data_IF_008235478980
#
_entry.id   IF_008235478980
#
_cell.length_a   1.000
_cell.length_b   1.000
_cell.length_c   1.000
_cell.angle_alpha   90.00
_cell.angle_beta   90.00
_cell.angle_gamma   90.00
#
_symmetry.space_group_name_H-M   'P 1'
#
loop_
_entity.id
_entity.type
_entity.pdbx_description
1 polymer ?
#
# COMPACT_ATOMS: atom_id res chain seq x y z
N UNK A 1 15.73 -13.09 23.00
CA UNK A 1 14.82 -11.63 23.02
C UNK A 1 13.94 -11.90 21.88
N UNK A 2 12.59 -11.78 22.02
CA UNK A 2 11.70 -11.98 21.17
C UNK A 2 11.80 -10.60 20.69
N UNK A 3 10.63 -10.30 19.50
CA UNK A 3 10.62 -9.08 18.90
C UNK A 3 10.09 -8.05 19.86
N UNK A 4 8.77 -8.69 20.41
CA UNK A 4 8.30 -8.01 21.24
C UNK A 4 9.24 -7.83 22.55
N UNK A 5 9.44 -8.45 23.33
CA UNK A 5 10.71 -7.68 24.19
C UNK A 5 11.72 -6.82 23.78
N UNK A 6 11.72 -6.69 22.93
CA UNK A 6 12.59 -5.73 22.32
C UNK A 6 11.94 -4.65 22.31
N UNK A 7 10.91 -4.52 21.63
CA UNK A 7 9.86 -3.21 21.51
C UNK A 7 9.54 -2.72 23.07
N UNK A 8 9.59 -3.52 23.91
CA UNK A 8 9.62 -2.99 25.17
C UNK A 8 10.44 -2.11 25.91
N UNK A 9 12.17 -3.07 25.75
CA UNK A 9 13.13 -2.02 25.98
C UNK A 9 13.43 -0.96 25.06
N UNK A 10 12.57 -0.44 23.93
CA UNK A 10 12.66 0.86 23.12
C UNK A 10 11.57 1.81 24.25
N UNK A 11 11.24 1.71 24.79
CA UNK A 11 10.27 1.95 25.84
C UNK A 11 10.87 2.97 26.82
N UNK A 12 12.44 2.06 27.46
CA UNK A 12 13.02 2.54 28.30
C UNK A 12 14.37 3.51 27.36
N UNK A 13 13.93 3.80 26.05
CA UNK A 13 15.26 4.89 25.77
C UNK A 13 14.06 6.08 25.39
N UNK A 14 14.95 6.84 24.54
CA UNK A 14 14.07 8.25 23.98
C UNK A 14 14.51 8.13 22.52
N UNK A 15 13.46 9.67 22.30
CA UNK A 15 13.64 9.96 20.67
C UNK A 15 12.49 8.43 20.12
N UNK A 16 13.40 8.51 18.40
CA UNK A 16 12.67 7.13 17.86
C UNK A 16 12.49 5.96 18.52
N UNK A 17 13.29 5.35 19.30
CA UNK A 17 13.21 4.39 19.91
C UNK A 17 11.79 4.22 20.77
N UNK A 18 11.88 5.47 21.80
CA UNK A 18 10.49 5.55 22.31
C UNK A 18 9.07 5.78 21.50
N UNK A 19 9.14 6.33 19.91
CA UNK A 19 7.87 6.25 19.08
C UNK A 19 7.88 4.94 18.61
N UNK A 20 8.78 4.23 18.08
CA UNK A 20 8.60 2.82 18.21
C UNK A 20 7.83 2.05 19.05
N UNK A 21 7.96 1.96 20.07
CA UNK A 21 7.28 1.27 21.22
C UNK A 21 5.70 2.31 20.96
N UNK A 22 5.71 2.83 21.04
CA UNK A 22 4.54 3.67 21.27
C UNK A 22 3.68 3.06 19.70
N UNK A 23 4.55 2.91 18.64
CA UNK A 23 4.30 2.90 17.69
C UNK A 23 3.42 1.24 17.63
N UNK A 24 4.19 0.32 18.06
CA UNK A 24 3.70 -0.98 18.38
C UNK A 24 2.45 -0.87 19.42
N UNK A 25 2.15 -0.32 20.63
CA UNK A 25 1.29 -0.49 21.72
C UNK A 25 0.02 0.33 20.73
N UNK A 26 0.18 1.31 20.11
CA UNK A 26 -1.07 1.78 19.47
C UNK A 26 -1.18 0.32 18.05
N UNK A 27 -0.77 0.13 17.68
CA UNK A 27 -0.62 -1.05 16.54
C UNK A 27 -1.60 -2.40 17.07
N UNK A 28 -1.16 -2.67 18.26
CA UNK A 28 -1.05 -3.76 19.06
C UNK A 28 -3.01 -3.59 19.42
N UNK A 29 -3.28 -2.41 19.80
CA UNK A 29 -5.10 -1.78 20.35
C UNK A 29 -5.66 -1.85 18.82
N UNK A 30 -4.97 -1.56 17.82
CA UNK A 30 -5.79 -1.40 16.58
C UNK A 30 -5.80 -3.06 15.67
N UNK A 31 -5.27 -3.63 15.78
CA UNK A 31 -5.11 -4.70 15.49
C UNK A 31 -6.35 -5.58 16.78
N UNK A 32 -7.00 -5.12 17.08
CA UNK A 32 -7.96 -5.65 18.29
C UNK A 32 -9.23 -6.10 16.76
N UNK A 33 -10.21 -7.22 17.19
CA UNK A 33 -11.47 -7.38 16.16
C UNK A 33 -12.71 -6.57 16.16
N UNK A 34 -12.34 -5.43 16.92
CA UNK A 34 -13.18 -4.62 16.99
C UNK A 34 -13.38 -3.09 16.14
N UNK A 35 -12.01 -3.14 16.01
CA UNK A 35 -11.12 -1.97 14.77
C UNK A 35 -11.45 -1.94 13.66
N UNK A 36 -11.71 -1.06 12.58
CA UNK A 36 -11.78 -0.84 11.32
C UNK A 36 -10.31 -0.15 10.84
N UNK A 37 -9.75 -1.19 10.24
CA UNK A 37 -8.42 -1.02 10.41
C UNK A 37 -8.21 -0.28 8.23
N UNK A 38 -7.76 1.21 8.18
CA UNK A 38 -7.66 1.92 7.07
C UNK A 38 -5.90 1.85 7.21
N UNK A 39 -5.29 1.23 5.99
CA UNK A 39 -4.05 0.83 5.87
C UNK A 39 -3.71 1.77 4.47
N UNK A 40 -2.83 2.87 4.74
CA UNK A 40 -2.39 3.23 3.29
C UNK A 40 -0.94 3.37 3.43
N UNK A 41 -0.76 3.24 2.03
CA UNK A 41 0.49 1.89 1.81
C UNK A 41 1.22 3.09 0.48
N UNK A 42 2.16 3.87 0.99
CA UNK A 42 2.87 5.18 0.06
C UNK A 42 4.36 4.61 -0.43
N UNK A 43 5.13 4.95 -0.89
CA UNK A 43 6.81 4.68 -1.61
C UNK A 43 6.33 4.04 -2.37
N UNK A 44 7.94 3.23 -2.07
CA UNK A 44 8.35 1.91 -2.99
C UNK A 44 8.68 0.58 -2.18
N UNK A 45 7.32 0.34 -1.48
CA UNK A 45 7.16 -1.15 -0.46
C UNK A 45 7.23 -2.28 -0.98
N UNK A 46 6.61 -2.46 -2.22
CA UNK A 46 6.43 -3.41 -3.01
C UNK A 46 7.99 -3.87 -3.11
N UNK A 47 8.57 -3.21 -3.90
CA UNK A 47 9.51 -3.32 -4.77
C UNK A 47 11.20 -3.51 -3.65
N UNK A 48 11.03 -2.74 -2.62
CA UNK A 48 12.14 -3.08 -1.26
C UNK A 48 11.72 -4.27 -0.12
N UNK A 49 10.66 -5.43 -0.65
CA UNK A 49 10.33 -6.07 -0.03
C UNK A 49 9.38 -6.61 0.97
N UNK A 50 8.73 -5.56 1.07
CA UNK A 50 7.72 -4.92 2.35
C UNK A 50 6.39 -5.79 1.36
N UNK A 51 6.44 -6.22 0.35
CA UNK A 51 4.86 -7.08 -0.05
C UNK A 51 4.54 -7.98 0.57
N UNK A 52 5.30 -9.19 1.20
CA UNK A 52 4.80 -9.98 2.15
C UNK A 52 3.93 -10.04 3.41
N UNK A 53 4.74 -8.71 4.15
CA UNK A 53 3.83 -8.58 5.90
C UNK A 53 2.50 -7.74 5.25
N UNK A 54 2.20 -7.04 4.03
CA UNK A 54 0.92 -6.57 3.93
C UNK A 54 0.09 -7.17 3.24
N UNK A 55 0.68 -8.57 2.61
CA UNK A 55 -0.19 -9.59 2.36
C UNK A 55 -0.99 -10.74 3.05
N UNK A 56 0.00 -10.24 4.23
CA UNK A 56 -0.53 -11.61 5.42
C UNK A 56 -0.51 -10.62 6.25
N UNK A 57 -0.88 -9.13 6.42
CA UNK A 57 -1.70 -8.61 7.22
C UNK A 57 -3.47 -8.76 6.98
N UNK A 58 -3.48 -8.68 5.35
CA UNK A 58 -4.56 -8.55 4.61
C UNK A 58 -5.26 -10.38 5.48
N UNK A 59 -4.72 -11.53 5.07
CA UNK A 59 -4.62 -12.72 5.53
C UNK A 59 -5.35 -12.73 6.30
N UNK A 60 -4.75 -12.47 7.26
CA UNK A 60 -4.62 -12.71 8.80
C UNK A 60 -5.75 -11.51 9.22
N UNK A 61 -6.74 -10.64 8.68
CA UNK A 61 -7.71 -10.13 8.86
C UNK A 61 -7.19 -8.73 9.78
N UNK A 62 -5.72 -8.37 9.89
CA UNK A 62 -5.65 -6.89 10.22
C UNK A 62 -5.58 -5.48 9.70
N UNK A 63 -6.37 -5.68 8.49
CA UNK A 63 -6.82 -4.97 7.41
C UNK A 63 -7.83 -4.43 6.90
N UNK A 64 -8.88 -3.76 6.88
CA UNK A 64 -10.30 -3.89 6.74
C UNK A 64 -10.31 -3.00 4.79
N UNK A 65 -9.47 -2.05 4.85
CA UNK A 65 -9.18 -1.58 3.86
C UNK A 65 -7.83 -0.91 3.65
N UNK A 66 -7.81 -0.84 2.12
CA UNK A 66 -6.09 -0.93 1.68
C UNK A 66 -6.01 0.05 0.76
N UNK A 67 -5.51 1.71 1.27
CA UNK A 67 -5.35 2.58 0.07
C UNK A 67 -4.38 2.37 -0.18
N UNK A 68 -3.77 2.97 -1.51
CA UNK A 68 -2.26 2.96 -2.07
C UNK A 68 -2.03 3.34 -3.40
N UNK A 69 -0.70 3.10 -4.17
CA UNK A 69 -0.33 3.63 -5.34
C UNK A 69 -0.21 2.32 -6.41
N UNK A 70 -0.91 3.11 -7.35
CA UNK A 70 -0.80 2.46 -8.61
C UNK A 70 0.60 1.99 -8.74
N UNK A 71 1.74 2.24 -8.63
CA UNK A 71 3.10 1.65 -8.48
C UNK A 71 2.99 0.52 -7.84
N UNK A 72 2.84 0.02 -5.95
CA UNK A 72 2.74 -0.43 -6.02
C UNK A 72 2.37 -1.48 -6.76
N UNK A 73 0.95 -1.07 -6.55
CA UNK A 73 -0.31 -2.47 -7.74
C UNK A 73 0.27 -2.95 -8.94
N UNK A 74 1.55 -2.29 -9.55
CA UNK A 74 2.25 -2.50 -10.69
C UNK A 74 3.39 -3.48 -10.23
N UNK A 75 3.94 -3.47 -9.12
CA UNK A 75 5.05 -4.10 -8.62
C UNK A 75 4.55 -5.15 -8.39
N UNK A 76 3.42 -5.51 -7.65
CA UNK A 76 2.57 -6.56 -6.40
C UNK A 76 2.28 -7.40 -7.90
N UNK A 77 1.96 -7.07 -9.17
CA UNK A 77 1.45 -7.87 -9.76
C UNK A 77 2.18 -8.28 -10.84
N UNK A 78 3.35 -7.52 -11.52
CA UNK A 78 5.02 -7.92 -11.94
C UNK A 78 5.15 -9.32 -10.94
N UNK A 79 5.12 -9.29 -10.05
CA UNK A 79 5.78 -10.68 -8.88
C UNK A 79 4.49 -11.40 -9.20
N UNK A 80 3.28 -11.24 -8.97
CA UNK A 80 2.47 -12.69 -9.29
C UNK A 80 2.81 -13.07 -10.17
N UNK A 81 2.65 -12.47 -11.27
CA UNK A 81 2.63 -13.01 -12.61
C UNK A 81 4.36 -13.48 -12.70
N UNK A 82 5.17 -13.92 -12.01
CA UNK A 82 6.66 -14.60 -12.14
C UNK A 82 7.84 -13.48 -12.46
N UNK A 83 7.52 -12.31 -12.65
CA UNK A 83 8.72 -11.22 -12.91
C UNK A 83 9.66 -10.65 -11.44
N UNK A 84 10.51 -10.84 -10.82
CA UNK A 84 11.52 -10.52 -9.63
C UNK A 84 12.08 -9.37 -9.41
N UNK A 85 11.53 -8.69 -8.59
CA UNK A 85 13.05 -7.80 -8.22
C UNK A 85 14.10 -8.42 -7.26
N UNK A 86 15.18 -7.76 -7.82
CA UNK A 86 16.81 -8.17 -7.65
C UNK A 86 17.48 -7.21 -6.91
N UNK A 87 18.14 -7.37 -5.83
CA UNK A 87 19.40 -6.49 -5.42
C UNK A 87 19.77 -6.19 -6.49
N UNK A 88 20.29 -4.64 -6.47
CA UNK A 88 20.93 -3.94 -7.27
C UNK A 88 22.30 -3.01 -6.18
N UNK A 89 22.69 -2.46 -7.02
CA UNK A 89 23.45 -1.32 -5.92
C UNK A 89 23.16 0.72 -7.01
N UNK A 90 23.28 1.41 -6.02
CA UNK A 90 22.65 2.80 -6.37
C UNK A 90 23.99 2.74 -7.83
N UNK A 91 25.29 2.50 -7.62
CA UNK A 91 26.24 2.97 -8.92
C UNK A 91 27.38 1.38 -8.62
N UNK A 92 27.80 1.51 -9.71
CA UNK A 92 28.44 0.10 -10.11
C UNK A 92 30.46 0.78 -9.53
N UNK A 93 31.00 0.21 -9.15
CA UNK A 93 32.37 0.29 -8.64
C UNK A 93 32.95 0.97 -9.97
N UNK A 94 33.88 1.80 -9.96
CA UNK A 94 34.59 2.98 -10.74
C UNK A 94 33.39 3.76 -11.88
N UNK A 95 32.15 3.92 -11.38
CA UNK A 95 31.07 4.64 -12.15
C UNK A 95 30.19 5.60 -11.41
N UNK A 96 30.17 6.68 -11.22
CA UNK A 96 28.90 7.51 -11.11
C UNK A 96 27.89 7.05 -11.00
N UNK A 97 26.91 7.86 -10.12
CA UNK A 97 25.01 6.80 -10.23
C UNK A 97 24.73 7.06 -12.04
N UNK A 98 24.63 8.20 -12.07
CA UNK A 98 24.24 9.15 -13.57
C UNK A 98 24.96 7.79 -14.61
N UNK A 99 26.18 7.50 -14.69
CA UNK A 99 27.24 6.52 -15.58
C UNK A 99 26.51 5.12 -15.50
N UNK A 100 26.24 4.64 -14.39
CA UNK A 100 25.62 3.39 -13.71
C UNK A 100 24.40 3.02 -14.65
N UNK A 101 23.27 3.77 -14.27
CA UNK A 101 21.96 4.24 -14.94
C UNK A 101 22.12 4.28 -16.51
N UNK A 102 22.78 5.37 -17.13
CA UNK A 102 23.00 5.01 -18.56
C UNK A 102 23.44 3.68 -18.96
N UNK A 103 24.06 2.69 -18.36
CA UNK A 103 24.41 1.49 -18.66
C UNK A 103 23.32 0.33 -18.51
N UNK A 104 22.79 0.42 -17.18
CA UNK A 104 21.08 -0.56 -16.93
C UNK A 104 20.21 -0.08 -17.74
N UNK A 105 19.88 0.90 -18.43
CA UNK A 105 19.37 1.16 -19.72
C UNK A 105 19.62 0.80 -21.06
N UNK A 106 20.86 0.74 -21.23
CA UNK A 106 21.28 -0.06 -22.32
C UNK A 106 20.68 -1.54 -22.36
N UNK A 107 20.90 -2.13 -21.17
CA UNK A 107 20.92 -3.31 -20.96
C UNK A 107 19.43 -3.73 -20.66
N UNK A 108 18.35 -2.81 -20.70
CA UNK A 108 17.08 -2.86 -20.58
C UNK A 108 16.63 -3.47 -19.23
N UNK A 109 17.40 -2.55 -18.07
CA UNK A 109 16.90 -2.67 -16.45
C UNK A 109 16.56 -1.24 -16.08
N UNK A 110 15.78 -1.33 -15.18
CA UNK A 110 15.09 -0.24 -14.37
C UNK A 110 15.40 -0.14 -13.43
N UNK A 111 15.91 0.75 -12.45
CA UNK A 111 16.69 0.73 -10.92
C UNK A 111 15.41 1.59 -10.07
N UNK A 112 15.19 0.95 -9.20
CA UNK A 112 14.49 1.70 -7.86
C UNK A 112 15.24 1.68 -6.72
N UNK A 113 16.31 2.97 -6.40
CA UNK A 113 16.92 2.66 -5.42
C UNK A 113 17.85 2.13 -5.44
N UNK A 114 18.34 0.77 -4.67
CA UNK A 114 19.32 -0.53 -4.90
C UNK A 114 18.15 -1.72 -5.44
N UNK A 115 17.27 -1.70 -5.80
CA UNK A 115 16.75 -2.60 -6.27
C UNK A 115 16.32 -2.68 -7.99
N UNK A 116 16.36 -3.99 -8.80
CA UNK A 116 16.60 -3.51 -10.27
C UNK A 116 15.63 -4.66 -10.83
N UNK A 117 14.61 -3.79 -11.57
CA UNK A 117 13.83 -4.80 -12.37
C UNK A 117 13.83 -4.82 -14.04
N UNK A 118 13.73 -5.93 -14.48
CA UNK A 118 14.15 -6.11 -16.17
C UNK A 118 12.69 -5.44 -17.11
N UNK A 119 12.94 -4.86 -17.70
CA UNK A 119 12.01 -4.23 -18.49
C UNK A 119 11.18 -5.11 -19.08
N UNK A 120 11.08 -6.41 -19.96
CA UNK A 120 10.67 -7.25 -20.29
C UNK A 120 9.40 -7.37 -19.53
N UNK A 121 9.60 -7.31 -17.94
CA UNK A 121 8.28 -7.88 -17.54
C UNK A 121 7.33 -6.36 -17.31
N UNK A 122 7.61 -5.22 -18.18
CA UNK A 122 6.53 -4.81 -18.12
C UNK A 122 5.42 -4.77 -19.27
N UNK A 123 6.37 -5.51 -20.03
CA UNK A 123 5.65 -6.22 -21.11
C UNK A 123 4.98 -7.50 -20.89
N UNK A 124 5.37 -7.95 -20.03
CA UNK A 124 4.15 -9.36 -19.78
C UNK A 124 3.37 -8.71 -18.58
N UNK A 125 3.15 -7.59 -17.62
CA UNK A 125 2.32 -6.71 -17.46
C UNK A 125 1.18 -6.23 -17.86
N UNK A 126 1.57 -5.79 -19.03
CA UNK A 126 0.80 -5.37 -20.26
C UNK A 126 -0.05 -6.41 -21.34
N UNK A 127 0.40 -7.57 -21.09
CA UNK A 127 -0.21 -8.69 -21.74
C UNK A 127 -1.30 -9.71 -20.44
N UNK A 128 -0.81 -9.42 -19.52
CA UNK A 128 -1.88 -10.14 -18.34
C UNK A 128 -2.67 -8.94 -18.53
N UNK A 129 -2.70 -7.59 -18.30
CA UNK A 129 -3.89 -6.66 -17.85
C UNK A 129 -4.82 -6.92 -19.20
N UNK A 130 -4.10 -7.03 -20.27
CA UNK A 130 -5.08 -6.95 -21.74
C UNK A 130 -5.62 -8.28 -21.91
N UNK A 131 -5.42 -9.14 -21.39
CA UNK A 131 -5.57 -10.65 -21.34
C UNK A 131 -6.38 -10.99 -20.58
N UNK A 132 -6.34 -10.42 -19.31
CA UNK A 132 -7.00 -11.10 -17.94
C UNK A 132 -8.22 -10.18 -17.42
N UNK A 133 -7.67 -8.78 -17.72
CA UNK A 133 -8.42 -7.31 -16.47
C UNK A 133 -9.26 -6.78 -16.88
N UNK A 134 -8.32 -6.30 -18.15
CA UNK A 134 -9.38 -5.04 -18.86
C UNK A 134 -10.51 -5.67 -19.87
N UNK A 135 -10.68 -6.90 -20.48
CA UNK A 135 -11.83 -7.11 -21.26
C UNK A 135 -12.96 -7.69 -20.45
N UNK A 136 -12.50 -8.44 -19.23
CA UNK A 136 -13.59 -8.36 -18.38
C UNK A 136 -14.26 -7.05 -17.59
N UNK A 137 -13.49 -6.17 -17.62
CA UNK A 137 -14.21 -4.58 -16.89
C UNK A 137 -14.45 -4.36 -18.12
N UNK A 138 -14.28 -3.92 -19.43
CA UNK A 138 -14.71 -3.19 -20.95
C UNK A 138 -16.14 -4.42 -21.15
N UNK A 139 -16.70 -5.55 -20.74
CA UNK A 139 -18.23 -5.75 -20.45
C UNK A 139 -18.87 -4.93 -19.33
N UNK A 140 -18.37 -3.85 -18.45
CA UNK A 140 -18.85 -3.92 -17.76
C UNK A 140 -18.89 -2.63 -17.98
N UNK A 141 -18.85 -2.04 -18.91
CA UNK A 141 -18.78 -0.20 -20.00
C UNK A 141 -19.63 -0.30 -20.95
N UNK A 142 -20.76 -1.94 -21.37
CA UNK A 142 -21.18 -1.77 -22.09
C UNK A 142 -22.97 -0.66 -21.46
N UNK A 143 -23.54 0.07 -22.63
CA UNK A 143 -24.44 0.91 -22.45
C UNK A 143 -24.31 2.05 -21.70
N UNK A 144 -22.62 2.52 -21.85
CA UNK A 144 -21.94 3.81 -21.37
C UNK A 144 -21.92 4.17 -19.96
N UNK A 145 -21.77 2.63 -19.15
CA UNK A 145 -21.26 2.51 -17.22
C UNK A 145 -19.64 2.80 -17.41
N UNK A 146 -19.05 3.23 -15.95
CA UNK A 146 -18.02 3.47 -15.70
C UNK A 146 -17.62 2.55 -15.00
N UNK A 147 -16.16 1.90 -14.78
CA UNK A 147 -15.70 1.10 -13.82
C UNK A 147 -14.84 2.11 -12.61
N UNK A 148 -15.50 1.73 -11.07
CA UNK A 148 -14.75 2.02 -10.44
C UNK A 148 -13.41 1.76 -10.29
N UNK A 149 -12.43 2.91 -9.60
CA UNK A 149 -11.09 2.50 -9.69
C UNK A 149 -11.13 0.87 -8.72
N UNK A 150 -12.00 0.97 -7.82
CA UNK A 150 -12.08 0.03 -6.68
C UNK A 150 -12.17 -1.37 -7.27
N UNK A 151 -12.89 -1.52 -8.49
CA UNK A 151 -13.66 -2.42 -9.24
C UNK A 151 -12.61 -2.61 -10.18
N UNK A 152 -11.35 -2.09 -10.77
CA UNK A 152 -10.67 -2.54 -11.57
C UNK A 152 -8.88 -2.95 -10.48
N UNK A 153 -9.19 -2.69 -9.07
CA UNK A 153 -8.12 -3.21 -7.74
C UNK A 153 -8.25 -4.64 -7.45
N UNK A 154 -10.10 -5.01 -7.82
CA UNK A 154 -10.78 -6.06 -7.43
C UNK A 154 -10.39 -7.26 -8.36
N UNK A 155 -10.75 -6.55 -9.89
CA UNK A 155 -10.15 -7.19 -10.95
C UNK A 155 -9.06 -7.25 -11.27
N UNK A 156 -8.13 -7.05 -10.93
CA UNK A 156 -6.73 -7.32 -10.99
C UNK A 156 -5.87 -8.33 -9.54
N UNK A 157 -6.51 -8.00 -8.43
CA UNK A 157 -6.73 -8.76 -7.66
C UNK A 157 -6.99 -10.48 -7.88
N UNK A 158 -8.29 -10.64 -8.76
CA UNK A 158 -8.62 -11.88 -8.89
C UNK A 158 -7.99 -12.49 -10.22
N UNK A 159 -7.57 -12.07 -11.17
CA UNK A 159 -6.78 -12.16 -12.27
C UNK A 159 -5.08 -12.44 -11.76
N UNK A 160 -4.68 -12.06 -10.78
CA UNK A 160 -3.34 -11.86 -10.10
C UNK A 160 -3.79 -14.12 -9.02
N UNK A 161 -4.81 -13.97 -8.15
CA UNK A 161 -5.07 -15.11 -7.35
C UNK A 161 -5.53 -16.57 -8.24
N UNK A 162 -5.65 -16.15 -9.87
CA UNK A 162 -5.82 -17.22 -10.75
C UNK A 162 -4.21 -17.52 -11.08
N UNK A 163 -3.55 -16.73 -11.26
CA UNK A 163 -2.27 -16.80 -11.87
C UNK A 163 -1.42 -17.99 -10.89
N UNK A 164 -1.59 -17.57 -9.51
CA UNK A 164 -1.09 -18.18 -8.39
C UNK A 164 -1.60 -19.75 -8.48
N UNK A 165 -2.56 -20.02 -9.06
CA UNK A 165 -2.67 -21.45 -9.58
C UNK A 165 -2.42 -22.68 -10.37
N UNK A 166 -1.52 -21.41 -11.20
CA UNK A 166 -0.53 -22.11 -12.13
C UNK A 166 0.94 -22.64 -12.22
N UNK A 167 1.61 -23.88 -12.25
CA UNK A 167 2.39 -24.23 -12.00
C UNK A 167 3.45 -23.91 -12.63
N UNK A 168 4.43 -23.24 -11.53
CA UNK A 168 6.09 -22.84 -11.96
C UNK A 168 5.64 -21.22 -12.14
N UNK A 169 4.97 -20.28 -11.48
CA UNK A 169 4.77 -18.48 -11.57
C UNK A 169 5.02 -18.25 -10.31
N UNK A 170 4.42 -18.47 -9.16
CA UNK A 170 4.42 -17.40 -7.75
C UNK A 170 4.02 -18.79 -6.97
N UNK A 171 4.78 -18.55 -6.06
CA UNK A 171 4.80 -19.49 -4.08
C UNK A 171 3.51 -18.51 -3.58
N UNK A 172 3.37 -16.95 -4.40
CA UNK A 172 2.58 -16.00 -3.44
C UNK A 172 2.27 -14.56 -4.25
N UNK A 173 0.63 -15.07 -4.79
CA UNK A 173 -0.01 -13.61 -5.64
C UNK A 173 0.19 -12.35 -5.18
N UNK A 174 0.26 -12.06 -4.12
CA UNK A 174 0.47 -10.89 -3.57
C UNK A 174 -0.66 -10.35 -2.68
N UNK A 175 -0.25 -8.79 -2.33
CA UNK A 175 -1.46 -8.35 -2.31
C UNK A 175 -2.87 -7.86 -2.41
N UNK A 176 -2.39 -7.59 -3.91
CA UNK A 176 -4.08 -7.84 -4.79
C UNK A 176 -4.80 -8.89 -4.59
N UNK A 177 -4.08 -9.50 -4.87
CA UNK A 177 -4.46 -11.61 -4.61
C UNK A 177 -4.98 -11.62 -3.40
N UNK A 178 -4.01 -11.14 -2.28
CA UNK A 178 -4.73 -11.66 -1.40
C UNK A 178 -6.14 -10.77 -0.60
N UNK A 179 -6.44 -9.10 -1.00
CA UNK A 179 -7.25 -8.75 -0.78
C UNK A 179 -8.72 -9.05 -1.40
N UNK A 180 -8.41 -9.40 -2.91
CA UNK A 180 -9.42 -10.34 -3.46
C UNK A 180 -10.07 -11.41 -2.68
N UNK A 181 -8.96 -12.43 -2.63
CA UNK A 181 -9.18 -13.66 -1.79
C UNK A 181 -9.85 -13.18 -0.49
N UNK A 182 -10.14 -12.69 0.62
CA UNK A 182 -10.48 -12.01 1.84
C UNK A 182 -11.42 -10.13 1.80
N UNK A 183 -11.70 -10.98 0.84
CA UNK A 183 -12.96 -9.22 0.50
C UNK A 183 -12.40 -7.91 0.54
N UNK A 184 -11.12 -7.58 1.01
CA UNK A 184 -10.76 -6.54 1.33
C UNK A 184 -10.18 -5.59 0.16
N UNK A 185 -11.43 -4.25 0.29
CA UNK A 185 -10.56 -3.53 -1.24
C UNK A 185 -9.51 -2.45 -1.22
N UNK A 186 -8.88 -2.05 -2.28
CA UNK A 186 -8.03 -1.65 -2.69
C UNK A 186 -8.53 -0.57 -3.10
N UNK A 187 -8.76 0.93 -2.49
CA UNK A 187 -8.65 2.17 -3.14
C UNK A 187 -7.15 2.61 -4.04
N UNK A 188 -7.28 3.04 -5.06
CA UNK A 188 -6.31 3.70 -5.53
C UNK A 188 -6.22 5.27 -6.04
N UNK A 189 -6.48 6.18 -5.39
CA UNK A 189 -7.08 7.46 -5.97
C UNK A 189 -6.26 8.36 -6.78
N UNK A 190 -4.88 7.91 -7.03
CA UNK A 190 -4.38 8.65 -8.10
C UNK A 190 -3.72 7.25 -8.92
N UNK A 191 -4.66 6.35 -9.50
CA UNK A 191 -4.01 5.13 -10.35
C UNK A 191 -3.59 5.73 -11.46
N UNK A 192 -3.79 6.91 -12.23
CA UNK A 192 -3.37 7.60 -13.57
C UNK A 192 -1.89 7.95 -13.34
N UNK A 193 -1.45 8.66 -12.27
CA UNK A 193 0.19 8.63 -11.59
C UNK A 193 0.70 7.18 -11.93
N UNK A 194 0.49 6.11 -12.52
CA UNK A 194 1.57 5.06 -12.20
C UNK A 194 1.45 4.12 -13.56
N UNK A 195 2.02 3.32 -13.74
CA UNK A 195 2.15 1.74 -15.21
C UNK A 195 0.89 1.35 -15.36
N UNK A 196 0.11 0.98 -14.31
CA UNK A 196 -1.04 0.21 -14.52
C UNK A 196 -2.17 1.17 -14.99
N UNK A 197 -1.99 2.81 -14.12
CA UNK A 197 -2.77 3.88 -15.11
C UNK A 197 -2.96 4.32 -16.59
N UNK A 198 -1.56 3.85 -16.64
CA UNK A 198 -1.15 4.33 -18.09
C UNK A 198 -1.05 3.06 -19.41
N UNK A 199 -1.52 2.09 -18.72
CA UNK A 199 -2.03 0.90 -19.48
C UNK A 199 -3.44 0.76 -19.42
N UNK A 200 -4.57 1.29 -18.40
CA UNK A 200 -5.91 1.66 -18.31
C UNK A 200 -6.24 2.74 -19.76
N UNK A 201 -5.35 3.88 -19.52
CA UNK A 201 -5.75 4.62 -20.40
C UNK A 201 -5.40 4.35 -21.90
N UNK A 202 -4.33 3.68 -22.32
CA UNK A 202 -3.71 3.05 -23.63
C UNK A 202 -5.25 2.07 -24.45
N UNK A 203 -5.63 1.42 -23.23
CA UNK A 203 -6.71 0.05 -23.28
C UNK A 203 -8.17 0.97 -23.87
N UNK A 204 -8.40 2.61 -22.90
CA UNK A 204 -9.38 3.00 -23.19
C UNK A 204 -9.30 3.65 -24.60
N UNK A 205 -8.27 3.81 -24.80
CA UNK A 205 -8.35 4.80 -26.63
C UNK A 205 -8.96 3.61 -27.87
N UNK A 206 -9.01 2.51 -27.86
CA UNK A 206 -9.64 1.83 -28.62
C UNK A 206 -10.50 0.36 -28.17
N UNK A 207 -11.42 1.07 -27.06
CA UNK A 207 -11.99 -0.09 -26.34
C UNK A 207 -13.53 1.16 -25.64
N UNK A 208 -14.32 0.18 -25.48
CA UNK A 208 -15.20 0.96 -24.56
C UNK A 208 -14.97 1.21 -23.04
N UNK A 209 -13.93 0.67 -22.67
CA UNK A 209 -13.23 0.83 -21.56
C UNK A 209 -13.43 2.10 -20.51
N UNK A 210 -13.72 2.47 -19.69
CA UNK A 210 -13.37 3.56 -18.70
C UNK A 210 -13.41 3.45 -17.64
N UNK A 211 -12.97 4.31 -16.68
CA UNK A 211 -12.49 4.28 -15.16
C UNK A 211 -13.59 5.57 -14.70
N UNK A 212 -14.67 5.69 -13.65
CA UNK A 212 -14.91 6.50 -12.77
C UNK A 212 -14.24 6.50 -11.14
N UNK A 213 -12.98 7.79 -11.56
CA UNK A 213 -12.57 7.53 -9.97
C UNK A 213 -13.32 8.27 -8.58
N UNK A 214 -14.56 8.76 -9.06
CA UNK A 214 -15.25 9.49 -7.52
C UNK A 214 -16.75 8.29 -7.62
N UNK A 215 -16.33 7.21 -8.08
CA UNK A 215 -16.87 6.09 -8.22
C UNK A 215 -16.80 5.56 -6.90
N UNK A 216 -15.69 5.35 -6.64
CA UNK A 216 -14.65 5.11 -5.32
C UNK A 216 -15.34 5.36 -3.89
N UNK A 217 -16.16 6.90 -3.61
CA UNK A 217 -16.14 7.54 -2.58
C UNK A 217 -17.43 6.78 -1.92
N UNK A 218 -18.60 6.78 -2.63
CA UNK A 218 -19.37 6.13 -2.01
C UNK A 218 -18.87 4.96 -0.99
N UNK A 219 -18.45 3.70 -1.41
CA UNK A 219 -18.62 2.81 -0.40
C UNK A 219 -17.36 2.56 0.24
N UNK A 220 -16.33 3.54 0.09
CA UNK A 220 -14.99 4.16 1.06
C UNK A 220 -15.72 4.75 2.20
N UNK A 221 -16.55 5.88 1.92
CA UNK A 221 -17.07 6.43 2.80
C UNK A 221 -18.99 5.62 3.93
N UNK A 222 -18.98 4.63 3.30
CA UNK A 222 -19.67 3.42 3.61
C UNK A 222 -19.14 3.22 4.95
N UNK A 223 -18.09 2.15 4.57
CA UNK A 223 -17.08 1.56 5.57
C UNK A 223 -16.73 2.53 6.51
N UNK A 224 -16.18 3.68 6.34
CA UNK A 224 -15.75 4.66 7.52
C UNK A 224 -17.11 5.37 8.39
N UNK A 225 -18.19 4.92 7.77
CA UNK A 225 -19.70 5.45 8.66
C UNK A 225 -19.87 4.29 9.51
N UNK A 226 -19.78 2.88 8.83
CA UNK A 226 -20.10 2.05 10.01
C UNK A 226 -19.43 1.45 10.89
N UNK A 227 -18.21 2.07 10.81
CA UNK A 227 -17.01 1.84 11.62
C UNK A 227 -17.13 2.30 13.15
N UNK A 228 -17.38 1.40 14.06
CA UNK A 228 -17.67 1.29 15.63
C UNK A 228 -16.85 1.86 16.27
N UNK A 229 -14.94 1.36 15.76
CA UNK A 229 -13.99 1.81 16.20
C UNK A 229 -13.31 1.92 14.94
N UNK A 230 -12.49 3.09 14.61
CA UNK A 230 -11.48 3.02 13.34
C UNK A 230 -10.29 3.68 13.93
N UNK A 231 -8.94 2.96 12.76
CA UNK A 231 -7.67 2.97 13.04
C UNK A 231 -6.69 3.28 11.43
N UNK A 232 -5.89 4.15 11.44
CA UNK A 232 -5.53 4.67 10.17
C UNK A 232 -4.14 4.06 10.44
N UNK A 233 -3.06 3.28 9.65
CA UNK A 233 -2.16 2.84 9.85
C UNK A 233 -1.71 3.25 8.70
N UNK A 234 -0.36 3.93 8.56
CA UNK A 234 0.23 4.51 6.94
C UNK A 234 1.53 4.56 7.12
N UNK A 235 2.25 4.08 5.89
CA UNK A 235 3.70 3.62 5.68
C UNK A 235 3.65 4.66 4.83
N UNK A 236 4.60 5.74 5.04
CA UNK A 236 5.15 6.68 3.89
C UNK A 236 4.23 7.57 4.24
N UNK A 237 3.68 8.58 3.32
CA UNK A 237 2.73 9.48 2.94
C UNK A 237 2.18 9.96 1.57
N UNK A 238 1.95 11.12 1.28
CA UNK A 238 1.54 11.65 -0.20
C UNK A 238 0.22 11.33 -0.13
N UNK A 239 -0.42 10.77 -1.27
CA UNK A 239 -1.89 10.55 -1.41
C UNK A 239 -2.59 9.73 -0.97
N UNK A 240 -1.98 8.62 -0.26
CA UNK A 240 -2.67 7.34 0.24
C UNK A 240 -2.90 8.21 1.73
N UNK A 241 -2.06 8.37 2.28
CA UNK A 241 -2.10 9.11 3.71
C UNK A 241 -3.36 10.12 3.57
N UNK A 242 -3.26 11.01 2.68
CA UNK A 242 -4.27 11.88 2.52
C UNK A 242 -5.87 11.58 2.24
N UNK A 243 -5.72 10.36 1.31
CA UNK A 243 -7.19 9.68 0.86
C UNK A 243 -7.49 8.75 2.20
N UNK A 244 -6.66 8.19 3.03
CA UNK A 244 -6.94 7.25 4.35
C UNK A 244 -7.50 8.19 5.19
N UNK A 245 -7.10 9.71 5.84
CA UNK A 245 -7.27 10.53 6.65
C UNK A 245 -8.40 11.31 6.25
N UNK A 246 -8.62 11.47 4.93
CA UNK A 246 -9.29 12.53 4.37
C UNK A 246 -11.15 11.59 4.36
N UNK A 247 -11.02 10.41 4.30
CA UNK A 247 -12.13 9.42 4.28
C UNK A 247 -13.00 10.29 5.67
N UNK A 248 -12.48 10.54 6.70
CA UNK A 248 -13.03 10.67 8.09
C UNK A 248 -13.70 12.22 7.98
N UNK A 249 -13.77 12.94 6.67
CA UNK A 249 -14.39 14.27 6.63
C UNK A 249 -15.78 14.29 6.52
N UNK A 250 -16.38 13.20 5.98
CA UNK A 250 -17.78 13.02 5.57
C UNK A 250 -18.16 11.78 6.39
N UNK A 251 -17.46 11.12 7.62
CA UNK A 251 -18.32 10.42 8.27
C UNK A 251 -18.43 11.18 9.80
N UNK A 252 -19.68 10.68 10.91
CA UNK A 252 -19.81 11.28 11.84
C UNK A 252 -18.63 11.17 13.30
N UNK A 253 -18.05 10.26 13.09
CA UNK A 253 -17.32 9.75 13.85
C UNK A 253 -15.47 10.12 13.02
N UNK A 254 -14.44 10.21 13.99
CA UNK A 254 -13.37 10.18 13.20
C UNK A 254 -12.30 9.08 13.76
N UNK A 255 -10.96 8.73 13.70
CA UNK A 255 -10.14 8.01 13.83
C UNK A 255 -9.67 7.72 15.39
N UNK A 256 -9.82 6.84 16.31
CA UNK A 256 -9.74 6.64 17.45
C UNK A 256 -8.01 6.52 17.22
N UNK A 257 -7.11 5.61 16.48
CA UNK A 257 -5.72 5.33 16.60
C UNK A 257 -5.14 5.54 15.33
N UNK A 258 -4.21 6.12 15.55
CA UNK A 258 -3.24 6.20 13.97
C UNK A 258 -2.01 5.89 14.70
N UNK A 259 -1.25 5.47 13.15
CA UNK A 259 0.26 5.11 13.53
C UNK A 259 0.90 5.60 12.17
N UNK A 260 1.73 6.56 11.81
CA UNK A 260 2.60 7.14 10.55
C UNK A 260 4.12 6.24 10.74
N UNK A 261 4.46 5.58 9.83
CA UNK A 261 6.08 5.71 9.85
C UNK A 261 6.22 6.27 8.04
N UNK A 262 7.67 7.16 8.57
CA UNK A 262 7.75 8.31 7.49
C UNK A 262 9.18 8.58 7.91
N UNK A 263 9.98 9.33 6.36
CA UNK A 263 10.87 9.67 6.36
C UNK A 263 11.05 11.37 5.69
N UNK A 264 10.00 11.77 5.81
CA UNK A 264 9.85 13.04 5.66
C UNK A 264 9.43 14.05 6.77
N UNK A 265 10.10 14.62 7.07
CA UNK A 265 10.18 15.95 8.27
C UNK A 265 9.15 17.33 8.12
N UNK A 266 8.51 17.37 9.56
CA UNK A 266 7.55 18.97 9.13
C UNK A 266 8.42 20.05 8.63
N UNK A 267 9.71 20.01 8.36
CA UNK A 267 9.77 21.33 7.82
C UNK A 267 9.77 21.76 6.24
N UNK A 268 9.57 20.10 5.67
CA UNK A 268 9.83 20.31 4.20
C UNK A 268 8.38 21.05 3.91
N UNK A 269 7.04 20.87 4.91
CA UNK A 269 5.90 21.52 4.36
C UNK A 269 4.56 20.60 3.99
N UNK A 270 5.41 19.67 3.55
CA UNK A 270 4.78 18.79 2.99
C UNK A 270 3.56 17.79 3.40
N UNK A 271 3.02 17.73 2.65
CA UNK A 271 1.52 16.22 3.59
C UNK A 271 1.52 15.23 4.34
N UNK A 272 3.40 14.59 3.71
CA UNK A 272 3.57 13.44 4.08
C UNK A 272 4.21 13.91 5.09
N UNK A 273 4.47 15.05 5.79
CA UNK A 273 5.68 15.82 6.88
C UNK A 273 4.53 16.33 7.66
N UNK A 274 3.25 16.31 7.90
CA UNK A 274 2.53 17.00 8.81
C UNK A 274 1.97 15.60 9.32
N UNK A 275 2.00 16.44 10.73
CA UNK A 275 1.58 15.38 12.10
C UNK A 275 0.28 14.66 12.00
N UNK A 276 0.08 13.64 12.72
CA UNK A 276 -1.11 13.20 13.07
C UNK A 276 -2.12 14.07 14.30
N UNK A 277 -1.60 14.62 15.02
CA UNK A 277 -1.77 15.62 15.74
C UNK A 277 -2.49 16.87 14.94
N UNK A 278 -1.87 17.44 14.03
CA UNK A 278 -2.30 18.07 13.00
C UNK A 278 -3.68 17.96 12.55
N UNK A 279 -4.20 16.69 12.12
CA UNK A 279 -5.16 15.84 11.73
C UNK A 279 -6.69 16.13 12.46
N UNK A 280 -6.01 16.11 13.64
CA UNK A 280 -7.08 16.43 15.06
C UNK A 280 -7.85 17.71 14.57
N UNK A 281 -7.06 19.13 14.51
CA UNK A 281 -7.76 20.27 14.10
C UNK A 281 -8.65 20.06 12.82
N UNK A 282 -8.54 19.33 11.82
CA UNK A 282 -9.20 18.83 10.56
C UNK A 282 -10.68 17.96 11.00
N UNK A 283 -10.55 17.50 11.94
CA UNK A 283 -11.73 16.43 12.42
C UNK A 283 -11.47 15.29 11.57
N UNK A 284 -10.22 14.41 11.38
CA UNK A 284 -9.86 13.02 11.13
C UNK A 284 -9.56 12.08 12.08
N UNK A 285 -8.79 13.17 13.46
CA UNK A 285 -8.56 12.25 14.36
C UNK A 285 -9.59 12.36 15.86
N UNK A 286 -10.17 11.64 16.52
CA UNK A 286 -10.79 11.75 17.66
C UNK A 286 -9.92 13.09 18.58
N UNK A 287 -10.90 13.74 19.87
CA UNK A 287 -9.92 14.28 20.75
C UNK A 287 -8.82 13.49 21.43
N UNK A 288 -9.46 12.43 21.68
CA UNK A 288 -8.72 11.33 22.69
C UNK A 288 -7.94 10.02 21.82
N UNK A 289 -7.71 10.13 20.34
CA UNK A 289 -6.94 9.24 19.76
C UNK A 289 -5.84 8.56 20.31
N UNK A 290 -5.55 7.70 20.50
CA UNK A 290 -3.70 7.24 20.60
C UNK A 290 -3.17 7.32 19.02
N UNK A 291 -2.44 8.25 18.77
CA UNK A 291 -1.65 8.24 17.64
C UNK A 291 0.09 8.08 17.99
N UNK A 292 0.85 8.05 17.02
CA UNK A 292 1.85 8.17 17.31
C UNK A 292 3.20 8.56 15.36
N UNK A 293 3.24 9.03 15.24
CA UNK A 293 4.48 9.14 13.98
C UNK A 293 5.93 8.88 13.99
N UNK A 294 6.22 7.78 13.93
CA UNK A 294 8.10 7.06 14.02
C UNK A 294 8.70 7.84 12.61
N UNK A 295 9.99 8.58 12.98
CA UNK A 295 10.67 9.09 11.85
C UNK A 295 11.39 8.38 11.55
N UNK A 296 11.48 7.13 10.34
CA UNK A 296 12.04 6.37 10.63
C UNK A 296 11.85 5.51 8.99
N UNK A 297 13.22 5.04 8.73
CA UNK A 297 12.91 4.24 7.55
C UNK A 297 11.47 3.05 7.84
N UNK A 298 10.38 2.92 6.47
CA UNK A 298 9.33 1.72 6.94
C UNK A 298 10.08 0.80 6.77
N UNK A 299 11.10 0.07 5.74
CA UNK A 299 11.59 -0.59 5.36
C UNK A 299 12.38 -1.43 6.80
N UNK A 300 12.55 -0.96 7.58
CA UNK A 300 13.45 -1.32 9.07
C UNK A 300 12.10 -1.14 9.85
N UNK A 301 11.11 -0.10 9.88
CA UNK A 301 10.05 -0.05 10.74
C UNK A 301 8.83 -1.21 10.80
N UNK A 302 8.23 -0.88 9.80
CA UNK A 302 7.05 -1.64 9.69
C UNK A 302 7.51 -3.41 9.76
N UNK A 303 8.45 -3.71 9.28
CA UNK A 303 8.60 -5.47 9.91
C UNK A 303 8.62 -5.66 11.40
N UNK A 304 9.16 -4.76 12.21
CA UNK A 304 9.37 -4.69 13.63
C UNK A 304 8.36 -4.46 14.53
N UNK A 305 7.42 -3.31 14.00
CA UNK A 305 6.13 -2.84 14.42
C UNK A 305 4.97 -4.23 14.18
N UNK A 306 4.89 -4.73 13.09
CA UNK A 306 3.95 -6.18 12.96
C UNK A 306 4.61 -6.74 13.59
N UNK A 307 5.87 -7.31 13.73
CA UNK A 307 6.09 -8.39 14.45
C UNK A 307 5.82 -8.19 15.59
N UNK A 308 6.28 -7.26 16.47
CA UNK A 308 5.98 -7.31 17.79
C UNK A 308 4.77 -6.80 18.30
N UNK A 309 3.79 -6.29 17.46
CA UNK A 309 2.44 -5.83 17.99
C UNK A 309 2.01 -7.79 17.50
N UNK A 310 1.91 -8.29 16.56
CA UNK A 310 1.41 -9.80 16.72
C UNK A 310 2.16 -10.85 17.35
N UNK A 311 3.00 -10.63 18.21
CA UNK A 311 3.73 -11.59 19.01
C UNK A 311 3.01 -11.45 20.63
N UNK A 312 2.45 -9.83 20.69
CA UNK A 312 1.61 -9.95 21.99
C UNK A 312 0.18 -10.47 21.97
N UNK A 313 -0.50 -9.54 20.47
CA UNK A 313 -1.43 -10.21 20.34
C UNK A 313 -1.86 -12.06 20.62
N UNK A 314 -0.76 -12.39 20.17
CA UNK A 314 -0.60 -14.65 20.63
C UNK A 314 -0.22 -14.17 21.84
N UNK A 315 0.58 -14.20 22.84
CA UNK A 315 0.23 -14.11 24.16
C UNK A 315 -0.81 -13.76 25.38
#
# INVERSE_FOLDING_TARGET
>A
MAVGELADEYGNAGVGAADLHEAVDVTEAMFDDDVTVFFGLAGAMVPTGMRAIVADLIRDGYIDVLVTTGANLTHDSIEAIGGKHHHGAVHAEGKTEREHDETLRDEGVDRIYNVYLPQEFFADFESHLREEVFPVLETECEDGDLVSIQRLTEELGRANAEVNGRDDIAEDAGIAAAAYENDVPIYCPAVQDSVLGLQAWMYSQTSAFSLDALADMTPLTDIAYHAEEAGAFVVGGGVPKNFTLQTMLVSPDAYDYAVQLTMDPKQTGGLSGATLDEARSWGKLEKDAENVSVYADATITLPLVVAAARERLEN
#
